data_IF_839846136262
#
_entry.id   IF_839846136262
#
_cell.length_a   1.000
_cell.length_b   1.000
_cell.length_c   1.000
_cell.angle_alpha   90.00
_cell.angle_beta   90.00
_cell.angle_gamma   90.00
#
_symmetry.space_group_name_H-M   'P 1'
#
loop_
_entity.id
_entity.type
_entity.pdbx_description
1 polymer ?
#
# COMPACT_ATOMS: atom_id res chain seq x y z
N UNK A 1 -1.67 -20.08 -43.65
CA UNK A 1 -0.44 -19.04 -43.19
C UNK A 1 -0.72 -18.83 -41.73
N UNK A 2 0.56 -18.93 -41.25
CA UNK A 2 1.07 -18.75 -39.79
C UNK A 2 1.23 -17.21 -39.64
N UNK A 3 0.41 -16.54 -38.82
CA UNK A 3 1.03 -15.43 -38.03
C UNK A 3 1.12 -15.41 -36.71
N UNK A 4 1.84 -14.82 -35.93
CA UNK A 4 1.68 -14.68 -34.79
C UNK A 4 0.94 -14.04 -33.24
N UNK A 5 1.29 -14.00 -31.89
CA UNK A 5 1.09 -13.60 -31.08
C UNK A 5 1.90 -11.77 -31.43
N UNK A 6 1.14 -11.08 -30.73
CA UNK A 6 1.63 -10.00 -30.47
C UNK A 6 1.57 -9.60 -28.78
N UNK A 7 2.64 -10.13 -28.08
CA UNK A 7 2.43 -9.90 -26.39
C UNK A 7 3.50 -8.20 -26.09
N UNK A 8 2.40 -7.92 -25.09
CA UNK A 8 2.92 -6.40 -24.45
C UNK A 8 3.54 -6.87 -23.06
N UNK A 9 4.84 -7.03 -23.25
CA UNK A 9 5.64 -6.94 -21.50
C UNK A 9 6.66 -5.64 -21.73
N UNK A 10 6.69 -4.73 -21.01
CA UNK A 10 7.65 -4.43 -20.89
C UNK A 10 8.80 -4.72 -19.68
N UNK A 11 10.08 -4.84 -19.44
CA UNK A 11 11.01 -4.97 -19.08
C UNK A 11 12.38 -3.82 -19.53
N UNK A 12 12.28 -2.72 -18.54
CA UNK A 12 13.55 -2.13 -19.32
C UNK A 12 14.66 -3.01 -18.20
N UNK A 13 15.37 -2.86 -19.15
CA UNK A 13 16.78 -3.50 -18.64
C UNK A 13 18.30 -2.44 -19.43
N UNK A 14 18.38 -1.81 -18.73
CA UNK A 14 20.00 -1.02 -18.78
C UNK A 14 20.97 -1.55 -18.89
N UNK A 15 21.49 -1.22 -20.07
CA UNK A 15 23.03 -1.50 -20.55
C UNK A 15 24.03 -1.16 -20.35
N UNK A 16 25.24 -1.46 -19.64
CA UNK A 16 26.23 -1.11 -19.31
C UNK A 16 27.15 -0.96 -20.86
N UNK A 17 27.92 -0.18 -21.31
CA UNK A 17 28.79 -0.59 -22.64
C UNK A 17 30.20 0.55 -21.91
N UNK A 18 31.53 -0.08 -21.98
CA UNK A 18 32.38 1.05 -22.02
C UNK A 18 33.09 1.65 -22.95
N UNK A 19 33.69 2.77 -22.99
CA UNK A 19 34.69 3.28 -24.25
C UNK A 19 35.90 2.96 -23.95
N UNK A 20 36.74 3.16 -25.21
CA UNK A 20 38.23 2.81 -24.69
C UNK A 20 39.40 3.61 -26.15
N UNK A 21 40.08 4.14 -25.83
CA UNK A 21 41.27 4.35 -26.67
C UNK A 21 41.26 5.28 -27.80
N UNK A 22 41.96 6.84 -28.05
CA UNK A 22 42.85 7.18 -28.24
C UNK A 22 43.46 8.07 -29.27
N UNK A 23 44.57 9.33 -29.39
CA UNK A 23 45.64 9.41 -28.70
C UNK A 23 46.38 10.90 -28.87
N UNK A 24 46.99 11.10 -27.84
CA UNK A 24 47.63 12.88 -27.77
C UNK A 24 48.36 13.30 -28.18
N UNK A 25 48.35 14.75 -28.52
CA UNK A 25 49.20 16.13 -29.03
C UNK A 25 49.99 17.06 -27.65
N UNK A 26 51.05 17.32 -28.19
CA UNK A 26 52.23 18.39 -27.14
C UNK A 26 51.99 19.96 -28.04
N UNK A 27 52.42 20.50 -27.35
CA UNK A 27 52.59 21.34 -26.03
C UNK A 27 52.27 22.89 -26.77
N UNK A 28 52.53 23.95 -25.35
CA UNK A 28 53.07 24.94 -25.11
C UNK A 28 52.74 25.61 -23.50
N UNK A 29 53.75 25.83 -22.59
CA UNK A 29 53.69 27.05 -21.59
C UNK A 29 53.31 27.16 -20.51
N UNK A 30 53.55 27.72 -19.77
CA UNK A 30 52.93 28.50 -17.84
C UNK A 30 52.60 30.02 -18.28
N UNK A 31 51.79 30.11 -17.43
CA UNK A 31 52.64 31.20 -15.94
C UNK A 31 52.18 29.99 -14.77
N UNK A 32 53.04 30.06 -13.99
CA UNK A 32 53.39 30.21 -12.95
C UNK A 32 52.28 31.25 -11.78
N UNK A 33 51.40 30.82 -11.04
CA UNK A 33 50.58 31.37 -9.76
C UNK A 33 51.57 31.20 -8.33
N UNK A 34 51.93 32.09 -8.02
CA UNK A 34 53.02 31.90 -6.55
C UNK A 34 51.72 31.39 -5.49
N UNK A 35 52.93 30.24 -4.77
CA UNK A 35 52.37 29.59 -3.44
C UNK A 35 52.46 30.70 -2.68
N UNK A 36 51.41 31.40 -2.03
CA UNK A 36 51.31 32.48 -1.15
C UNK A 36 49.73 32.02 -0.04
N UNK A 37 49.95 31.83 1.33
CA UNK A 37 48.45 31.95 2.57
C UNK A 37 47.53 31.84 1.96
N UNK A 38 47.37 30.49 1.73
CA UNK A 38 45.68 29.98 2.36
C UNK A 38 46.16 29.62 3.43
N UNK A 39 45.35 30.30 5.03
CA UNK A 39 45.73 29.66 6.47
C UNK A 39 44.93 28.74 6.50
N UNK A 40 46.29 27.52 6.59
CA UNK A 40 45.58 26.28 6.67
C UNK A 40 45.80 26.13 8.55
N UNK A 41 45.05 26.54 9.26
CA UNK A 41 44.44 26.78 10.42
C UNK A 41 42.99 27.34 10.84
N UNK A 42 41.75 26.58 10.89
CA UNK A 42 40.55 26.34 11.70
C UNK A 42 39.43 25.66 11.48
N UNK A 43 39.59 24.70 10.38
CA UNK A 43 38.68 23.71 9.09
C UNK A 43 37.94 22.78 10.52
N UNK A 44 38.95 22.40 11.59
CA UNK A 44 38.11 21.53 12.26
C UNK A 44 37.10 21.88 13.40
N UNK A 45 37.07 23.12 14.11
CA UNK A 45 36.31 23.22 14.31
C UNK A 45 34.22 24.04 13.51
N UNK A 46 34.53 24.33 12.65
CA UNK A 46 33.16 24.95 11.65
C UNK A 46 32.43 23.75 11.54
N UNK A 47 33.04 22.28 11.11
CA UNK A 47 32.76 21.06 10.75
C UNK A 47 32.17 19.95 11.74
N UNK A 48 32.61 20.54 13.45
CA UNK A 48 32.27 19.84 14.76
C UNK A 48 30.34 20.76 14.87
N UNK A 49 30.92 21.96 14.61
CA UNK A 49 29.42 22.92 14.85
C UNK A 49 28.26 22.46 14.31
N UNK A 50 28.43 22.36 12.59
CA UNK A 50 27.64 21.94 11.75
C UNK A 50 26.93 20.38 12.09
N UNK A 51 27.40 19.50 12.41
CA UNK A 51 27.54 18.22 12.83
C UNK A 51 26.54 18.02 14.21
N UNK A 52 26.47 18.90 15.35
CA UNK A 52 26.33 19.25 16.36
C UNK A 52 24.44 19.73 16.21
N UNK A 53 24.21 20.74 15.01
CA UNK A 53 23.33 20.99 15.23
C UNK A 53 22.29 20.70 14.49
N UNK A 54 22.92 19.40 12.78
CA UNK A 54 22.18 18.38 12.25
C UNK A 54 21.50 17.49 13.41
N UNK A 55 22.14 16.91 14.47
CA UNK A 55 22.13 15.86 15.05
C UNK A 55 20.77 16.63 16.37
N UNK A 56 20.83 17.70 16.76
CA UNK A 56 20.06 18.75 17.22
C UNK A 56 18.57 18.60 16.52
N UNK A 57 18.39 18.99 15.37
CA UNK A 57 17.31 18.78 14.38
C UNK A 57 16.38 17.45 14.17
N UNK A 58 17.65 16.32 14.10
CA UNK A 58 16.78 15.43 14.49
C UNK A 58 16.31 14.65 15.57
N UNK A 59 17.21 15.16 16.37
CA UNK A 59 16.31 15.01 17.68
C UNK A 59 15.05 15.25 18.09
N UNK A 60 15.15 16.89 17.55
CA UNK A 60 13.90 17.90 17.74
C UNK A 60 12.75 16.95 16.99
N UNK A 61 12.76 16.96 15.62
CA UNK A 61 12.14 15.77 14.59
C UNK A 61 11.49 14.05 15.05
N UNK A 62 12.64 13.64 16.20
CA UNK A 62 12.31 12.18 16.59
C UNK A 62 11.07 12.58 17.85
N UNK A 63 11.55 13.56 18.63
CA UNK A 63 10.76 13.76 19.66
C UNK A 63 9.07 14.58 19.33
N UNK A 64 9.17 14.94 18.32
CA UNK A 64 8.00 15.69 18.25
C UNK A 64 6.74 14.68 17.70
N UNK A 65 5.64 14.95 18.35
CA UNK A 65 4.51 13.99 18.49
C UNK A 65 3.50 14.17 17.46
N UNK A 66 3.66 14.27 16.25
CA UNK A 66 3.18 14.16 14.86
C UNK A 66 4.07 12.81 14.02
N UNK A 67 5.14 12.75 14.60
CA UNK A 67 6.35 12.18 14.11
C UNK A 67 5.76 10.64 14.06
N UNK A 68 5.04 10.04 12.91
CA UNK A 68 5.08 8.30 13.03
C UNK A 68 5.79 7.47 13.11
N UNK A 69 5.74 6.30 14.08
CA UNK A 69 6.93 5.37 14.14
C UNK A 69 7.52 4.67 12.80
N UNK A 70 7.09 4.82 12.05
CA UNK A 70 7.54 4.38 10.78
C UNK A 70 8.53 5.82 10.09
N UNK A 71 8.88 7.13 10.48
CA UNK A 71 9.56 8.01 10.03
C UNK A 71 10.55 8.49 11.45
N UNK A 72 10.31 7.51 12.72
CA UNK A 72 11.36 7.37 14.73
C UNK A 72 12.52 6.88 13.77
N UNK A 73 11.55 5.29 12.97
CA UNK A 73 12.50 4.40 12.60
C UNK A 73 13.03 4.73 11.67
N UNK A 74 13.28 5.36 10.34
CA UNK A 74 13.61 6.61 9.31
C UNK A 74 15.04 7.04 9.80
N UNK A 75 14.91 7.98 10.85
CA UNK A 75 15.05 9.53 11.22
C UNK A 75 17.06 8.45 11.94
N UNK A 76 16.34 7.60 12.71
CA UNK A 76 17.83 6.29 13.10
C UNK A 76 17.93 6.04 12.27
N UNK A 77 17.91 5.94 11.20
CA UNK A 77 18.98 4.97 9.84
C UNK A 77 19.94 5.99 9.18
N UNK A 78 19.95 7.31 9.66
CA UNK A 78 20.48 8.44 9.87
C UNK A 78 22.27 8.64 10.36
N UNK A 79 21.68 8.09 11.22
CA UNK A 79 22.92 8.20 12.86
C UNK A 79 24.13 7.31 11.85
N UNK A 80 25.17 7.99 12.54
CA UNK A 80 26.58 7.03 12.24
C UNK A 80 26.49 5.65 12.21
N UNK A 81 27.28 5.12 11.15
CA UNK A 81 27.50 3.39 11.52
C UNK A 81 28.22 3.30 12.68
N UNK A 82 29.42 4.13 13.10
CA UNK A 82 30.44 3.94 13.97
C UNK A 82 29.44 4.02 15.34
N UNK A 83 28.17 4.18 15.67
CA UNK A 83 27.77 4.43 17.11
C UNK A 83 27.18 3.10 16.96
N UNK A 84 27.31 2.54 18.51
CA UNK A 84 26.91 1.07 19.20
C UNK A 84 24.91 1.28 19.26
N UNK A 85 24.42 0.24 19.33
CA UNK A 85 22.98 -0.10 19.44
C UNK A 85 22.74 0.67 20.74
N UNK A 86 23.09 0.52 21.80
CA UNK A 86 23.39 1.41 23.11
C UNK A 86 23.41 2.78 23.27
N UNK A 87 24.87 3.06 22.17
CA UNK A 87 24.71 4.56 22.40
C UNK A 87 23.87 5.37 21.23
N UNK A 88 23.36 4.46 20.23
CA UNK A 88 22.31 5.45 19.52
C UNK A 88 20.85 4.92 20.24
N UNK A 89 20.60 4.46 21.55
CA UNK A 89 19.48 4.60 22.16
C UNK A 89 19.38 5.23 23.29
N UNK A 90 20.78 5.52 23.89
CA UNK A 90 20.71 7.21 24.67
C UNK A 90 20.70 8.06 23.99
N UNK A 91 21.38 8.23 23.42
CA UNK A 91 21.34 9.53 22.19
C UNK A 91 20.06 10.02 21.59
N UNK A 92 19.37 9.44 21.47
CA UNK A 92 17.73 9.52 20.57
C UNK A 92 16.71 8.86 21.56
N UNK A 93 17.13 8.43 23.59
CA UNK A 93 15.93 8.28 24.19
C UNK A 93 15.04 7.02 23.66
N UNK A 94 15.45 6.00 23.06
CA UNK A 94 15.03 5.59 22.35
C UNK A 94 15.08 4.19 22.58
N UNK A 95 14.39 2.80 22.71
CA UNK A 95 14.15 1.70 23.38
C UNK A 95 15.56 0.41 22.35
N UNK A 96 16.79 0.02 22.91
CA UNK A 96 17.29 -0.80 22.04
C UNK A 96 16.94 -1.70 20.67
N UNK A 97 15.74 -1.69 21.36
CA UNK A 97 15.03 -2.84 19.94
C UNK A 97 14.54 -1.86 18.85
N UNK A 98 14.56 -0.60 19.02
CA UNK A 98 14.24 0.60 18.00
C UNK A 98 15.75 0.98 16.95
N UNK A 99 16.59 0.86 18.01
CA UNK A 99 18.32 1.21 17.36
C UNK A 99 18.88 -0.05 16.69
N UNK A 100 18.62 -1.66 17.35
CA UNK A 100 18.97 -2.65 16.53
C UNK A 100 17.66 -2.46 15.21
N UNK A 101 16.58 -2.44 15.24
CA UNK A 101 16.21 -2.73 13.96
C UNK A 101 16.31 -1.74 12.63
N UNK A 102 16.74 -0.32 13.49
CA UNK A 102 16.85 0.40 12.66
C UNK A 102 18.54 -0.16 11.54
N UNK A 103 19.49 0.17 12.76
CA UNK A 103 20.73 -0.75 12.14
C UNK A 103 21.04 -2.06 10.82
N UNK A 104 19.70 -3.18 11.38
CA UNK A 104 19.16 -3.93 10.42
C UNK A 104 18.34 -3.53 9.51
N UNK A 105 17.85 -2.08 9.26
CA UNK A 105 17.54 -1.81 7.67
C UNK A 105 18.43 -1.31 7.12
N UNK A 106 19.28 -0.24 7.83
CA UNK A 106 20.61 -0.06 6.95
C UNK A 106 21.23 -1.01 6.56
N UNK A 107 21.65 -2.24 6.97
CA UNK A 107 22.45 -3.08 6.42
C UNK A 107 21.64 -3.83 5.49
N UNK A 108 20.23 -3.83 5.44
CA UNK A 108 19.57 -4.42 3.87
C UNK A 108 18.74 -3.53 3.06
N UNK A 109 19.00 -2.32 3.47
CA UNK A 109 18.03 -1.18 2.40
C UNK A 109 19.11 0.06 2.23
N UNK A 110 19.78 0.26 3.06
CA UNK A 110 20.68 1.84 3.26
C UNK A 110 19.78 2.36 3.90
N UNK A 111 20.61 4.25 4.03
CA UNK A 111 20.00 5.18 4.62
C UNK A 111 18.74 5.39 4.29
N UNK A 112 18.22 5.94 4.77
CA UNK A 112 16.49 6.45 5.23
C UNK A 112 15.82 5.93 4.68
N UNK A 113 15.78 4.66 4.98
CA UNK A 113 15.19 2.95 4.78
C UNK A 113 13.68 2.95 6.02
N UNK A 114 12.63 2.71 5.24
CA UNK A 114 10.98 2.79 5.97
C UNK A 114 11.45 1.45 6.70
N UNK A 115 10.36 1.40 7.50
CA UNK A 115 9.92 -0.21 8.32
C UNK A 115 9.06 -0.42 6.98
N UNK A 116 9.40 -1.83 6.60
CA UNK A 116 8.13 -1.89 5.90
C UNK A 116 6.80 -2.54 6.70
N UNK A 117 5.68 -2.11 5.76
CA UNK A 117 3.91 -2.43 6.48
C UNK A 117 4.34 -3.93 6.69
N UNK A 118 3.76 -3.60 8.20
CA UNK A 118 2.89 -5.05 8.16
C UNK A 118 2.05 -5.14 7.39
N UNK A 119 2.23 -6.03 5.95
CA UNK A 119 1.41 -6.66 5.56
C UNK A 119 0.27 -7.54 5.81
N UNK A 120 -1.32 -7.06 5.37
CA UNK A 120 -2.01 -7.77 5.50
C UNK A 120 -2.14 -9.20 5.26
N UNK A 121 -2.61 -10.26 5.75
CA UNK A 121 -2.41 -11.57 5.59
C UNK A 121 -3.27 -11.38 4.18
N UNK A 122 -3.42 -11.80 2.93
CA UNK A 122 -4.61 -11.72 2.00
C UNK A 122 -5.02 -13.35 2.45
N UNK A 123 -6.13 -13.13 2.10
CA UNK A 123 -6.85 -14.70 2.13
C UNK A 123 -6.10 -15.27 0.21
N UNK A 124 -6.67 -16.88 0.52
CA UNK A 124 -6.01 -17.30 -1.05
C UNK A 124 -7.13 -17.41 -1.51
N UNK A 125 -6.91 -17.45 -2.79
CA UNK A 125 -7.77 -17.34 -4.24
C UNK A 125 -9.13 -17.97 -3.70
N UNK A 126 -8.56 -19.19 -4.07
CA UNK A 126 -9.61 -20.35 -3.64
C UNK A 126 -10.67 -19.72 -2.52
N UNK A 127 -10.68 -19.42 -1.14
CA UNK A 127 -11.15 -19.06 -0.27
C UNK A 127 -11.92 -17.94 -0.73
N UNK A 128 -11.45 -16.95 -1.22
CA UNK A 128 -11.99 -15.57 -2.12
C UNK A 128 -12.97 -16.06 -3.03
N UNK A 129 -13.16 -17.05 -4.14
CA UNK A 129 -14.17 -17.72 -4.74
C UNK A 129 -14.94 -18.43 -4.55
N UNK A 130 -14.81 -19.21 -3.59
CA UNK A 130 -15.86 -20.05 -2.98
C UNK A 130 -16.56 -19.41 -2.25
N UNK A 131 -16.34 -18.40 -1.05
CA UNK A 131 -17.07 -16.99 -0.75
C UNK A 131 -18.51 -16.78 -1.95
N UNK A 132 -17.47 -16.32 -2.82
CA UNK A 132 -18.28 -15.31 -4.34
C UNK A 132 -19.01 -16.44 -4.88
N UNK A 133 -18.75 -17.33 -4.42
CA UNK A 133 -19.67 -19.08 -5.43
C UNK A 133 -20.83 -18.95 -4.63
N UNK A 134 -20.78 -19.25 -3.22
CA UNK A 134 -21.92 -18.57 -2.14
C UNK A 134 -23.07 -18.16 -2.31
N UNK A 135 -22.21 -16.77 -2.30
CA UNK A 135 -23.23 -16.08 -3.12
C UNK A 135 -24.25 -15.70 -4.12
N UNK A 136 -23.66 -16.69 -4.79
CA UNK A 136 -24.43 -16.59 -5.85
C UNK A 136 -25.28 -17.88 -6.02
N UNK A 137 -25.44 -18.60 -5.33
CA UNK A 137 -26.46 -19.98 -4.84
C UNK A 137 -27.65 -19.63 -5.12
N UNK A 138 -28.57 -19.94 -5.81
CA UNK A 138 -29.74 -19.57 -5.70
C UNK A 138 -30.90 -19.54 -4.73
N UNK A 139 -30.41 -19.94 -3.56
CA UNK A 139 -30.92 -20.57 -2.25
C UNK A 139 -30.63 -19.47 -1.40
N UNK A 140 -29.70 -18.44 -1.85
CA UNK A 140 -28.66 -17.28 -0.99
C UNK A 140 -29.58 -15.61 -1.72
N UNK A 141 -29.63 -16.11 -2.89
CA UNK A 141 -29.85 -15.24 -3.88
C UNK A 141 -30.45 -15.16 -5.21
N UNK A 142 -31.31 -14.49 -5.23
CA UNK A 142 -32.40 -14.62 -6.37
C UNK A 142 -31.92 -13.01 -7.64
N UNK A 143 -31.82 -13.61 -9.00
CA UNK A 143 -31.66 -12.80 -10.16
C UNK A 143 -33.00 -11.87 -9.98
N UNK A 144 -32.61 -10.34 -9.84
CA UNK A 144 -33.82 -9.79 -10.42
C UNK A 144 -34.60 -9.67 -11.36
N UNK A 145 -35.71 -9.68 -11.84
CA UNK A 145 -36.08 -10.23 -13.50
C UNK A 145 -36.22 -8.59 -14.06
N UNK A 146 -36.22 -7.44 -13.55
CA UNK A 146 -36.52 -6.50 -14.50
C UNK A 146 -35.02 -6.10 -15.40
N UNK A 147 -35.57 -5.68 -17.09
CA UNK A 147 -34.44 -5.52 -17.96
C UNK A 147 -33.34 -4.22 -17.48
N UNK A 148 -34.04 -3.42 -16.33
CA UNK A 148 -33.03 -2.22 -15.89
C UNK A 148 -32.15 -2.47 -15.39
N UNK A 149 -32.73 -3.93 -14.39
CA UNK A 149 -32.04 -4.10 -13.15
C UNK A 149 -30.54 -4.73 -13.54
N UNK A 150 -29.66 -4.21 -14.05
CA UNK A 150 -28.25 -4.93 -14.34
C UNK A 150 -26.86 -3.65 -13.76
N UNK A 151 -25.61 -4.24 -13.41
CA UNK A 151 -24.85 -3.06 -12.50
C UNK A 151 -23.71 -3.41 -13.90
N UNK A 152 -23.43 -1.89 -14.32
CA UNK A 152 -21.65 -2.05 -15.09
C UNK A 152 -20.59 -2.43 -14.19
N UNK A 153 -19.99 -3.59 -14.36
CA UNK A 153 -18.82 -4.07 -13.81
C UNK A 153 -17.23 -4.01 -15.08
N UNK A 154 -16.60 -3.56 -14.60
CA UNK A 154 -15.35 -3.37 -15.13
C UNK A 154 -14.48 -4.83 -15.47
N UNK A 155 -14.09 -5.64 -16.14
CA UNK A 155 -13.42 -6.88 -15.85
C UNK A 155 -12.43 -6.56 -16.07
N UNK A 156 -11.46 -7.25 -15.57
CA UNK A 156 -9.72 -7.29 -15.79
C UNK A 156 -9.25 -6.56 -17.05
N UNK A 157 -9.96 -7.10 -18.29
CA UNK A 157 -9.34 -7.14 -19.36
C UNK A 157 -9.54 -5.74 -20.01
N UNK A 158 -10.29 -4.58 -19.03
CA UNK A 158 -10.47 -3.76 -18.94
C UNK A 158 -11.97 -2.95 -19.64
N UNK A 159 -12.48 -3.90 -20.64
CA UNK A 159 -14.17 -4.06 -20.67
C UNK A 159 -14.81 -3.90 -19.44
N UNK A 160 -16.55 -3.19 -20.18
CA UNK A 160 -17.35 -3.15 -19.09
C UNK A 160 -18.73 -3.64 -19.68
N UNK A 161 -18.62 -4.99 -18.77
CA UNK A 161 -20.41 -5.99 -19.21
C UNK A 161 -21.24 -5.53 -18.41
N UNK A 162 -22.53 -5.82 -18.82
CA UNK A 162 -23.69 -5.61 -18.13
C UNK A 162 -23.76 -6.96 -17.47
N UNK A 163 -24.29 -6.96 -15.71
CA UNK A 163 -24.34 -8.47 -15.17
C UNK A 163 -25.31 -7.61 -14.57
N UNK A 164 -26.70 -9.06 -14.69
CA UNK A 164 -27.74 -8.66 -14.40
C UNK A 164 -28.30 -8.89 -12.05
N UNK A 165 -28.60 -7.55 -11.52
CA UNK A 165 -28.60 -7.94 -10.37
C UNK A 165 -29.20 -8.99 -9.59
N UNK A 166 -28.81 -9.45 -8.60
CA UNK A 166 -29.08 -10.65 -7.68
C UNK A 166 -29.29 -9.67 -6.45
N UNK A 167 -30.96 -10.12 -5.84
CA UNK A 167 -31.07 -10.25 -4.53
C UNK A 167 -30.47 -11.00 -4.05
N UNK A 168 -30.17 -10.48 -2.36
CA UNK A 168 -29.77 -11.29 -1.39
C UNK A 168 -31.49 -11.48 -0.40
N UNK A 169 -31.32 -13.12 -0.10
CA UNK A 169 -33.07 -13.02 0.87
C UNK A 169 -32.72 -12.81 1.97
N UNK A 170 -31.62 -13.31 2.73
CA UNK A 170 -31.20 -13.46 3.82
C UNK A 170 -30.44 -11.93 4.81
N UNK A 171 -29.97 -11.90 5.80
CA UNK A 171 -29.25 -10.82 6.13
C UNK A 171 -27.76 -11.02 6.00
N UNK A 172 -26.91 -10.60 6.36
CA UNK A 172 -25.26 -10.47 5.82
C UNK A 172 -25.10 -11.49 7.32
N UNK A 173 -25.32 -11.08 8.07
CA UNK A 173 -25.07 -12.21 9.51
C UNK A 173 -25.27 -13.10 9.58
N UNK A 174 -26.84 -13.27 9.20
CA UNK A 174 -27.49 -14.71 9.21
C UNK A 174 -26.52 -15.78 8.09
N UNK A 175 -26.44 -15.05 6.74
CA UNK A 175 -25.63 -15.60 5.68
C UNK A 175 -23.99 -15.87 5.88
N UNK A 176 -23.40 -15.11 6.94
CA UNK A 176 -22.31 -15.20 8.01
C UNK A 176 -22.18 -16.39 8.89
N UNK A 177 -23.29 -16.68 9.23
CA UNK A 177 -23.46 -17.81 10.13
C UNK A 177 -23.34 -19.27 9.72
N UNK A 178 -24.81 -19.12 8.23
CA UNK A 178 -24.62 -20.36 7.22
C UNK A 178 -23.19 -20.74 6.61
N UNK A 179 -22.38 -19.64 6.54
CA UNK A 179 -21.10 -19.78 5.88
C UNK A 179 -20.52 -20.97 6.79
N UNK A 180 -20.31 -20.07 7.94
CA UNK A 180 -19.10 -21.19 9.05
C UNK A 180 -19.79 -22.49 9.47
N UNK A 181 -21.04 -22.59 9.37
CA UNK A 181 -21.63 -23.95 9.99
C UNK A 181 -21.78 -24.71 8.23
N UNK A 182 -21.78 -24.52 7.39
CA UNK A 182 -20.74 -25.24 6.01
C UNK A 182 -19.87 -25.41 6.10
N UNK A 183 -18.88 -24.48 6.14
CA UNK A 183 -17.27 -24.53 6.39
C UNK A 183 -16.40 -24.22 7.60
N UNK A 184 -16.82 -25.02 8.89
CA UNK A 184 -15.91 -24.92 9.78
C UNK A 184 -14.80 -24.66 9.78
N UNK A 185 -14.06 -25.15 8.78
CA UNK A 185 -12.54 -25.10 8.44
C UNK A 185 -11.91 -23.98 7.81
N UNK A 186 -12.84 -22.63 7.05
CA UNK A 186 -12.28 -21.38 6.71
C UNK A 186 -12.26 -20.30 7.71
N UNK A 187 -11.68 -20.23 7.96
CA UNK A 187 -11.19 -18.61 9.07
C UNK A 187 -11.21 -17.57 8.14
N UNK A 188 -12.65 -17.52 7.81
CA UNK A 188 -12.68 -15.44 6.86
C UNK A 188 -13.51 -14.69 8.05
N UNK A 189 -13.25 -13.38 8.28
CA UNK A 189 -13.89 -12.62 9.09
C UNK A 189 -14.97 -11.91 8.26
N UNK A 190 -15.90 -11.50 9.14
CA UNK A 190 -17.08 -11.16 8.31
C UNK A 190 -16.92 -9.55 7.68
N UNK A 191 -16.06 -8.80 8.31
CA UNK A 191 -15.86 -7.37 7.62
C UNK A 191 -15.04 -7.80 6.07
N UNK A 192 -14.35 -8.62 6.27
CA UNK A 192 -13.96 -9.46 4.53
C UNK A 192 -14.90 -10.04 3.77
N UNK A 193 -15.40 -10.45 4.76
CA UNK A 193 -16.65 -11.53 4.07
C UNK A 193 -17.29 -10.93 3.13
N UNK A 194 -18.31 -9.88 3.87
CA UNK A 194 -18.89 -8.82 3.51
C UNK A 194 -17.65 -7.81 2.13
N UNK A 195 -16.52 -7.85 2.33
CA UNK A 195 -16.01 -7.32 1.08
C UNK A 195 -15.89 -8.03 -0.08
N UNK A 196 -15.73 -9.20 -0.13
CA UNK A 196 -15.62 -10.07 -1.09
C UNK A 196 -17.27 -10.77 -1.58
N UNK A 197 -18.25 -9.97 -1.29
CA UNK A 197 -19.55 -9.72 -1.78
C UNK A 197 -19.01 -9.53 -3.04
N UNK A 198 -19.79 -10.01 -4.74
CA UNK A 198 -19.94 -9.85 -5.68
C UNK A 198 -20.67 -8.40 -5.90
N UNK A 199 -20.70 -7.50 -7.08
CA UNK A 199 -21.38 -6.47 -7.33
C UNK A 199 -22.58 -6.22 -7.01
N UNK A 200 -22.71 -7.64 -8.01
CA UNK A 200 -24.12 -7.94 -8.57
C UNK A 200 -25.18 -8.05 -7.57
N UNK A 201 -24.83 -8.61 -6.18
CA UNK A 201 -25.45 -8.78 -5.14
C UNK A 201 -25.83 -7.62 -3.95
N UNK A 202 -26.46 -6.98 -3.71
CA UNK A 202 -27.80 -6.23 -3.63
C UNK A 202 -27.94 -7.00 -2.47
N UNK A 203 -28.88 -5.91 -1.25
CA UNK A 203 -29.52 -6.13 -0.20
C UNK A 203 -31.35 -5.32 -0.34
N UNK A 204 -31.74 -6.00 0.53
CA UNK A 204 -33.13 -5.94 0.69
C UNK A 204 -33.43 -4.99 1.17
N UNK A 205 -34.11 -3.68 0.90
CA UNK A 205 -33.90 -1.84 1.44
C UNK A 205 -32.33 -1.59 0.15
N UNK A 206 -31.82 -1.78 -0.39
CA UNK A 206 -31.02 -1.08 -1.20
C UNK A 206 -32.55 -0.14 -2.21
N UNK A 207 -31.62 1.06 -2.94
CA UNK A 207 -32.79 2.03 -3.81
C UNK A 207 -33.05 1.41 -4.86
N UNK A 208 -34.25 1.20 -5.09
CA UNK A 208 -34.72 0.28 -6.36
C UNK A 208 -35.36 -0.72 -6.07
N UNK A 209 -34.67 -1.57 -5.11
CA UNK A 209 -35.47 -3.16 -4.55
C UNK A 209 -36.99 -3.12 -4.27
N UNK A 210 -37.64 -2.10 -3.82
CA UNK A 210 -38.99 -1.78 -3.60
C UNK A 210 -39.69 -1.69 -4.97
N UNK A 211 -40.66 -2.25 -5.25
CA UNK A 211 -42.10 -1.96 -6.74
C UNK A 211 -42.73 -0.93 -6.43
N UNK A 212 -42.34 -0.38 -5.04
CA UNK A 212 -43.48 0.28 -4.39
C UNK A 212 -43.22 1.64 -3.57
N UNK A 213 -43.49 2.80 -4.17
CA UNK A 213 -42.80 4.18 -3.65
C UNK A 213 -43.45 3.79 -1.60
N UNK A 214 -42.45 3.86 -0.59
CA UNK A 214 -42.95 4.64 0.76
C UNK A 214 -42.22 5.94 0.91
N UNK A 215 -41.96 6.49 -0.02
CA UNK A 215 -42.24 8.14 0.24
C UNK A 215 -43.71 8.79 0.63
N UNK A 216 -43.22 9.48 1.52
CA UNK A 216 -44.47 10.03 2.12
C UNK A 216 -45.80 10.78 1.04
N UNK A 217 -45.23 11.16 0.01
CA UNK A 217 -45.66 11.96 -0.79
C UNK A 217 -46.74 10.93 -1.87
N UNK A 218 -46.14 9.85 -1.84
CA UNK A 218 -46.85 8.31 -2.67
C UNK A 218 -47.32 7.40 -1.74
N UNK A 219 -47.32 7.78 -0.63
CA UNK A 219 -47.42 6.33 0.48
C UNK A 219 -48.88 5.32 -0.16
N UNK A 220 -48.62 4.81 0.18
CA UNK A 220 -49.61 3.32 -0.79
C UNK A 220 -50.49 3.64 0.92
N UNK A 221 -51.74 3.71 0.61
CA UNK A 221 -52.91 4.29 1.25
C UNK A 221 -53.51 2.97 2.43
N UNK A 222 -52.77 1.89 1.78
CA UNK A 222 -53.47 0.22 2.32
C UNK A 222 -51.71 -0.04 3.30
N UNK A 223 -50.70 0.83 3.56
CA UNK A 223 -50.11 0.91 4.72
C UNK A 223 -49.97 1.80 5.65
N UNK A 224 -51.37 2.62 5.29
CA UNK A 224 -51.13 3.77 6.90
C UNK A 224 -52.15 2.82 7.67
N UNK A 225 -53.26 1.48 6.62
CA UNK A 225 -54.20 1.13 8.15
C UNK A 225 -54.06 -0.03 8.47
N UNK A 226 -52.61 -0.44 9.18
CA UNK A 226 -52.22 -1.48 9.45
C UNK A 226 -51.55 -1.13 11.01
#
# INVERSE_FOLDING_TARGET
MLITFRESSSVCRFHISQTSSEPSQNIEDEPFIPEDKFKHISTQTDTSIENEEILKQLKEKFNHPSTSTSMKTMILTIAPTSWSENKLAEEFGTSRRQARKAKQLVNQFGILSSPNPRGRRKLPAETENLVKDFYLREDISRIMPGKKDFISVKLDDGKRTHIQKQLLLCNIDELYQRFKDEYPNIKVGLTKFFTLRPKQCILAGDSGTHMVCVCTYHQNVKLMLS
#
